data_IF_789002051367
#
_entry.id   IF_789002051367
#
_cell.length_a   1.000
_cell.length_b   1.000
_cell.length_c   1.000
_cell.angle_alpha   90.00
_cell.angle_beta   90.00
_cell.angle_gamma   90.00
#
_symmetry.space_group_name_H-M   'P 1'
#
loop_
_entity.id
_entity.type
_entity.pdbx_description
1 polymer ?
#
# COMPACT_ATOMS: atom_id res chain seq x y z
N UNK A 1 -8.11 -11.55 -44.26
CA UNK A 1 -7.19 -10.47 -44.03
C UNK A 1 -7.51 -9.30 -44.36
N UNK A 2 -8.33 -8.09 -43.83
CA UNK A 2 -8.22 -7.27 -43.93
C UNK A 2 -7.12 -5.90 -42.97
N UNK A 3 -6.96 -5.66 -43.84
CA UNK A 3 -5.67 -4.07 -43.94
C UNK A 3 -6.85 -2.82 -43.81
N UNK A 4 -7.05 -3.39 -42.39
CA UNK A 4 -7.68 -1.96 -42.02
C UNK A 4 -6.92 -0.49 -42.19
N UNK A 5 -7.13 0.52 -42.95
CA UNK A 5 -6.33 1.81 -42.73
C UNK A 5 -5.61 2.55 -41.48
N UNK A 6 -4.01 2.19 -41.50
CA UNK A 6 -3.25 3.03 -40.31
C UNK A 6 -2.96 4.01 -39.88
N UNK A 7 -3.86 4.97 -40.73
CA UNK A 7 -2.88 6.18 -40.88
C UNK A 7 -3.78 7.28 -39.69
N UNK A 8 -4.92 6.99 -38.97
CA UNK A 8 -5.54 7.67 -38.03
C UNK A 8 -4.80 7.23 -36.65
N UNK A 9 -4.33 8.72 -35.88
CA UNK A 9 -4.11 8.65 -34.17
C UNK A 9 -5.27 8.05 -33.48
N UNK A 10 -4.93 7.00 -33.06
CA UNK A 10 -5.37 5.79 -31.78
C UNK A 10 -5.81 6.90 -30.63
N UNK A 11 -7.11 8.16 -30.66
CA UNK A 11 -7.52 8.62 -29.51
C UNK A 11 -7.62 7.76 -27.77
N UNK A 12 -7.65 6.44 -28.24
CA UNK A 12 -7.79 5.78 -27.38
C UNK A 12 -6.26 4.90 -26.69
N UNK A 13 -5.47 4.81 -27.85
CA UNK A 13 -3.96 4.64 -26.97
C UNK A 13 -4.02 4.14 -25.37
N UNK A 14 -4.03 5.21 -24.84
CA UNK A 14 -4.10 5.08 -23.12
C UNK A 14 -5.38 4.42 -22.69
N UNK A 15 -6.46 4.11 -23.29
CA UNK A 15 -7.55 3.63 -22.45
C UNK A 15 -7.64 2.35 -22.04
N UNK A 16 -8.56 2.13 -20.80
CA UNK A 16 -8.39 1.14 -19.90
C UNK A 16 -9.33 0.12 -20.79
N UNK A 17 -8.46 -1.06 -20.53
CA UNK A 17 -9.82 -2.32 -21.08
C UNK A 17 -10.58 -2.72 -19.93
N UNK A 18 -12.01 -3.67 -20.31
CA UNK A 18 -12.78 -3.88 -19.39
C UNK A 18 -12.18 -4.20 -18.25
N UNK A 19 -11.32 -5.00 -18.23
CA UNK A 19 -10.55 -5.71 -17.19
C UNK A 19 -9.61 -5.05 -16.22
N UNK A 20 -9.25 -3.99 -17.11
CA UNK A 20 -8.28 -2.93 -16.22
C UNK A 20 -9.19 -1.69 -15.30
N UNK A 21 -10.47 -1.46 -15.64
CA UNK A 21 -11.58 -0.92 -15.08
C UNK A 21 -11.84 -1.62 -13.56
N UNK A 22 -11.39 -2.35 -13.79
CA UNK A 22 -12.01 -3.50 -12.16
C UNK A 22 -10.73 -3.56 -11.84
N UNK A 23 -9.53 -3.08 -11.24
CA UNK A 23 -8.63 -2.83 -10.96
C UNK A 23 -8.16 -2.24 -10.06
N UNK A 24 -8.82 -2.43 -8.59
CA UNK A 24 -8.24 -1.93 -7.27
C UNK A 24 -7.10 -1.43 -7.01
N UNK A 25 -6.54 -0.88 -5.71
CA UNK A 25 -5.02 0.09 -5.78
C UNK A 25 -4.14 -1.44 -5.44
N UNK A 26 -4.31 -3.03 -5.11
CA UNK A 26 -3.89 -3.87 -5.26
C UNK A 26 -3.49 -4.17 -6.14
N UNK A 27 -4.38 -4.57 -7.23
CA UNK A 27 -4.42 -4.89 -8.70
C UNK A 27 -3.72 -4.07 -9.70
N UNK A 28 -3.51 -2.39 -8.92
CA UNK A 28 -2.80 -1.78 -10.01
C UNK A 28 -1.36 -1.81 -9.62
N UNK A 29 -1.24 -1.69 -8.10
CA UNK A 29 0.66 -2.04 -7.71
C UNK A 29 1.12 -3.01 -8.38
N UNK A 30 0.39 -4.31 -8.39
CA UNK A 30 0.65 -5.76 -8.94
C UNK A 30 1.30 -5.83 -10.30
N UNK A 31 0.51 -5.44 -10.88
CA UNK A 31 0.59 -4.44 -12.12
C UNK A 31 1.96 -4.12 -12.69
N UNK A 32 2.76 -2.86 -11.56
CA UNK A 32 4.34 -2.58 -11.88
C UNK A 32 5.03 -3.80 -11.10
N UNK A 33 4.59 -3.99 -10.13
CA UNK A 33 5.90 -4.97 -9.30
C UNK A 33 5.99 -6.16 -9.57
N UNK A 34 4.95 -6.56 -10.75
CA UNK A 34 5.12 -7.51 -11.77
C UNK A 34 6.02 -7.24 -12.68
N UNK A 35 6.48 -6.53 -13.18
CA UNK A 35 7.59 -5.77 -14.17
C UNK A 35 8.91 -5.70 -13.46
N UNK A 36 8.98 -6.16 -11.58
CA UNK A 36 10.12 -5.42 -11.16
C UNK A 36 11.46 -6.48 -11.91
N UNK A 37 12.25 -6.71 -11.90
CA UNK A 37 13.63 -7.23 -12.31
C UNK A 37 14.00 -8.16 -11.02
N UNK A 38 14.25 -7.55 -9.90
CA UNK A 38 14.40 -7.93 -9.01
C UNK A 38 13.83 -8.98 -7.84
N UNK A 39 12.08 -8.46 -8.10
CA UNK A 39 10.83 -9.34 -8.06
C UNK A 39 11.06 -10.95 -8.42
N UNK A 40 11.14 -10.66 -9.90
CA UNK A 40 11.42 -11.64 -11.19
C UNK A 40 12.45 -12.85 -10.55
N UNK A 41 13.55 -11.60 -10.25
CA UNK A 41 14.58 -12.42 -10.15
C UNK A 41 14.52 -13.81 -8.63
N UNK A 42 14.34 -12.66 -8.01
CA UNK A 42 14.12 -13.61 -6.57
C UNK A 42 12.64 -14.59 -6.33
N UNK A 43 12.21 -14.27 -7.31
CA UNK A 43 10.91 -15.48 -7.61
C UNK A 43 11.43 -16.60 -8.23
N UNK A 44 12.26 -16.35 -9.26
CA UNK A 44 12.80 -17.68 -10.36
C UNK A 44 13.90 -18.55 -9.52
N UNK A 45 14.31 -17.96 -8.44
CA UNK A 45 15.13 -18.36 -7.33
C UNK A 45 14.58 -18.93 -6.33
N UNK A 46 13.02 -19.00 -5.97
CA UNK A 46 12.24 -19.86 -4.91
C UNK A 46 11.30 -20.42 -5.66
N UNK A 47 11.06 -20.90 -7.03
CA UNK A 47 10.20 -21.77 -7.84
C UNK A 47 10.52 -23.23 -7.34
N UNK A 48 11.59 -23.74 -7.06
CA UNK A 48 12.15 -25.14 -6.67
C UNK A 48 11.81 -25.33 -5.41
N UNK A 49 11.65 -24.09 -4.22
CA UNK A 49 11.79 -24.26 -3.02
C UNK A 49 10.05 -24.95 -2.68
N UNK A 50 10.60 -26.15 -1.83
CA UNK A 50 9.09 -26.34 -0.97
C UNK A 50 8.66 -25.07 -0.24
N UNK A 51 6.91 -24.91 -0.09
CA UNK A 51 6.59 -24.28 0.82
C UNK A 51 6.72 -24.73 2.16
N UNK A 52 6.30 -23.55 2.98
CA UNK A 52 6.01 -24.56 4.63
C UNK A 52 4.57 -24.56 4.75
N UNK A 53 4.42 -25.65 5.11
CA UNK A 53 2.41 -26.23 4.93
C UNK A 53 1.64 -25.29 5.76
N UNK A 54 2.25 -24.64 7.22
CA UNK A 54 1.37 -24.09 7.79
C UNK A 54 1.19 -22.08 7.51
N UNK A 55 2.61 -21.69 6.78
CA UNK A 55 2.37 -20.56 5.83
C UNK A 55 1.73 -20.71 4.71
N UNK A 56 1.36 -21.65 3.77
CA UNK A 56 0.73 -21.57 2.64
C UNK A 56 -0.74 -21.70 2.80
N UNK A 57 -0.90 -22.55 3.91
CA UNK A 57 -2.44 -22.71 4.46
C UNK A 57 -3.10 -21.65 5.39
N UNK A 58 -2.17 -20.80 5.80
CA UNK A 58 -2.31 -19.70 6.37
C UNK A 58 -2.61 -18.45 5.35
N UNK A 59 -1.88 -18.36 4.29
CA UNK A 59 -1.97 -17.14 3.25
C UNK A 59 -3.58 -18.07 2.09
N UNK A 60 -3.98 -19.45 1.93
CA UNK A 60 -4.81 -19.96 1.16
C UNK A 60 -6.13 -19.67 1.59
N UNK A 61 -6.16 -19.80 3.62
CA UNK A 61 -6.97 -19.10 4.31
C UNK A 61 -7.85 -17.64 3.67
N UNK A 62 -6.78 -17.01 3.43
CA UNK A 62 -7.30 -15.87 3.08
C UNK A 62 -7.92 -15.29 1.59
N UNK A 63 -7.58 -16.49 0.48
CA UNK A 63 -8.07 -16.46 -0.78
C UNK A 63 -9.26 -16.76 -0.95
N UNK A 64 -10.27 -16.64 -2.14
CA UNK A 64 -11.77 -16.96 -2.08
C UNK A 64 -11.68 -18.44 -2.96
N UNK A 65 -10.70 -17.97 -3.46
CA UNK A 65 -10.80 -19.41 -4.46
C UNK A 65 -9.17 -20.14 -4.65
N UNK A 66 -9.24 -20.74 -3.58
CA UNK A 66 -7.63 -21.39 -2.99
C UNK A 66 -7.13 -22.24 -4.09
N UNK A 67 -5.98 -21.86 -5.20
CA UNK A 67 -5.03 -22.62 -5.81
C UNK A 67 -3.86 -22.53 -5.31
N UNK A 68 -3.40 -23.20 -4.48
CA UNK A 68 -1.82 -23.78 -3.98
C UNK A 68 -0.43 -23.58 -5.28
N UNK A 69 -1.06 -23.94 -6.59
CA UNK A 69 -0.02 -23.58 -7.94
C UNK A 69 0.18 -22.05 -7.93
N UNK A 70 -0.54 -21.29 -7.75
CA UNK A 70 -0.64 -19.45 -7.66
C UNK A 70 0.49 -19.17 -6.58
N UNK A 71 0.72 -19.71 -5.61
CA UNK A 71 2.03 -19.97 -4.66
C UNK A 71 3.00 -20.02 -4.87
N UNK A 72 4.29 -19.65 -5.64
CA UNK A 72 5.42 -20.19 -6.05
C UNK A 72 6.07 -20.76 -4.55
N UNK A 73 5.74 -19.53 -3.55
CA UNK A 73 6.54 -20.09 -1.66
C UNK A 73 6.05 -19.38 -1.12
N UNK A 74 5.84 -20.15 0.00
CA UNK A 74 5.34 -19.51 1.19
C UNK A 74 6.42 -18.89 2.72
N UNK A 75 7.41 -19.93 1.89
CA UNK A 75 8.55 -19.97 3.30
C UNK A 75 9.26 -18.79 3.75
N UNK A 76 8.84 -17.66 3.69
CA UNK A 76 9.06 -16.41 4.42
C UNK A 76 8.83 -15.39 4.28
N UNK A 77 8.56 -14.40 5.12
CA UNK A 77 8.05 -13.02 5.49
C UNK A 77 8.90 -11.97 4.76
N UNK A 78 9.94 -12.11 3.70
CA UNK A 78 10.77 -11.96 3.04
C UNK A 78 10.29 -11.47 1.66
N UNK A 79 9.20 -11.85 0.68
CA UNK A 79 8.11 -11.29 -0.23
C UNK A 79 7.59 -9.54 0.77
N UNK A 80 6.92 -9.93 1.76
CA UNK A 80 6.75 -9.19 2.59
C UNK A 80 7.74 -7.63 2.79
N UNK A 81 8.49 -8.49 3.31
CA UNK A 81 9.57 -7.62 3.98
C UNK A 81 10.25 -6.65 2.28
N UNK A 82 10.79 -7.09 1.38
CA UNK A 82 11.60 -6.95 0.29
C UNK A 82 10.35 -5.62 -0.98
N UNK A 83 9.10 -6.51 -1.01
CA UNK A 83 8.57 -5.97 -1.74
C UNK A 83 7.23 -5.70 -1.86
N UNK A 84 6.60 -5.46 -0.36
CA UNK A 84 5.40 -5.31 0.12
C UNK A 84 4.46 -6.38 0.13
N UNK A 85 4.92 -7.01 -0.31
CA UNK A 85 3.62 -8.03 -0.93
C UNK A 85 3.41 -9.30 0.23
N UNK A 86 1.97 -9.74 0.03
CA UNK A 86 1.87 -10.79 0.95
C UNK A 86 2.54 -11.96 0.74
N UNK A 87 2.86 -12.38 -0.60
CA UNK A 87 3.58 -13.74 -0.70
C UNK A 87 3.95 -13.29 -1.98
N UNK A 88 4.73 -15.09 -2.49
CA UNK A 88 5.37 -14.57 -3.72
C UNK A 88 4.34 -15.34 -4.76
N UNK A 89 3.88 -14.38 -5.81
CA UNK A 89 2.97 -14.65 -7.05
C UNK A 89 3.53 -14.98 -7.87
N UNK A 90 3.31 -15.99 -8.88
CA UNK A 90 3.54 -15.37 -10.60
C UNK A 90 3.62 -14.10 -11.16
N UNK A 91 4.97 -13.67 -11.51
CA UNK A 91 5.11 -12.16 -11.88
C UNK A 91 4.03 -12.59 -13.65
N UNK A 92 3.76 -13.40 -14.01
CA UNK A 92 3.06 -13.73 -15.42
C UNK A 92 1.54 -14.02 -15.20
N UNK A 93 0.97 -13.89 -13.86
CA UNK A 93 -0.44 -13.42 -13.53
C UNK A 93 -0.65 -12.31 -13.97
N UNK A 94 -2.24 -11.97 -14.51
CA UNK A 94 -2.39 -10.82 -14.70
C UNK A 94 -3.51 -10.29 -13.50
N UNK A 95 -3.54 -10.71 -12.70
CA UNK A 95 -4.50 -10.32 -11.77
C UNK A 95 -3.86 -10.96 -10.35
N UNK A 96 -4.25 -10.26 -9.31
CA UNK A 96 -4.64 -11.01 -8.03
C UNK A 96 -5.11 -11.76 -7.26
N UNK A 97 -4.87 -12.99 -6.63
CA UNK A 97 -6.23 -13.59 -6.47
C UNK A 97 -7.08 -13.12 -5.74
N UNK A 98 -8.23 -13.14 -5.75
CA UNK A 98 -9.59 -12.50 -5.29
C UNK A 98 -9.35 -12.89 -3.36
N UNK A 99 -9.50 -11.85 -2.34
CA UNK A 99 -9.27 -12.24 -0.92
C UNK A 99 -10.68 -12.43 -0.37
N UNK A 100 -11.05 -13.12 0.04
CA UNK A 100 -12.34 -13.55 1.48
C UNK A 100 -12.69 -12.25 2.08
N UNK A 101 -12.24 -11.76 2.41
CA UNK A 101 -12.46 -10.18 3.47
C UNK A 101 -12.24 -8.70 2.60
N UNK A 102 -13.29 -7.90 2.11
CA UNK A 102 -12.75 -6.89 1.57
C UNK A 102 -11.67 -5.72 2.17
N UNK A 103 -11.42 -5.80 3.37
CA UNK A 103 -10.53 -5.21 4.17
C UNK A 103 -9.01 -5.64 3.63
N UNK A 104 -8.73 -6.83 3.97
CA UNK A 104 -7.32 -7.23 3.14
C UNK A 104 -6.84 -7.10 2.07
N UNK A 105 -5.45 -6.69 2.15
CA UNK A 105 -5.09 -6.21 1.08
C UNK A 105 -3.47 -7.16 0.45
N UNK A 106 -3.46 -7.67 -0.24
CA UNK A 106 -1.99 -8.06 -0.84
C UNK A 106 -0.69 -7.08 -0.64
N UNK A 107 -1.13 -5.79 -0.23
CA UNK A 107 -0.24 -5.00 -0.26
C UNK A 107 -0.24 -4.12 0.99
N UNK A 108 -0.67 -4.93 2.16
CA UNK A 108 -1.20 -4.42 3.50
C UNK A 108 -0.36 -3.32 4.16
N UNK A 109 -0.92 -2.24 4.13
CA UNK A 109 -0.03 -0.85 4.52
C UNK A 109 0.30 -0.35 5.55
N UNK A 110 0.23 -0.91 6.80
CA UNK A 110 0.58 -0.95 7.94
C UNK A 110 1.92 -1.59 8.07
N UNK A 111 2.90 -0.80 8.47
CA UNK A 111 4.22 -1.97 8.96
C UNK A 111 3.64 -1.25 10.81
N UNK A 112 3.65 -2.47 11.76
CA UNK A 112 3.73 -2.46 12.94
C UNK A 112 4.99 -2.09 13.04
N UNK A 113 4.94 -0.97 14.25
CA UNK A 113 6.77 -0.76 14.59
C UNK A 113 7.09 -1.86 15.34
N UNK A 114 6.86 -2.94 15.55
CA UNK A 114 7.20 -4.12 16.10
C UNK A 114 6.03 -5.04 15.49
N UNK A 115 6.51 -6.25 15.14
CA UNK A 115 6.09 -7.51 13.89
C UNK A 115 5.86 -8.66 15.34
N UNK A 116 7.28 -8.36 16.54
CA UNK A 116 7.26 -8.65 17.69
C UNK A 116 6.73 -8.41 18.91
N UNK A 117 5.38 -9.28 19.80
CA UNK A 117 4.90 -8.41 20.65
C UNK A 117 6.12 -7.66 21.59
N UNK A 118 5.87 -6.28 21.80
CA UNK A 118 6.65 -5.59 22.68
C UNK A 118 6.69 -5.89 24.25
N UNK A 119 5.78 -6.77 24.68
CA UNK A 119 5.62 -6.84 25.99
C UNK A 119 6.20 -8.65 26.23
N UNK A 120 6.52 -9.02 24.63
CA UNK A 120 7.23 -10.36 25.18
C UNK A 120 8.81 -10.02 24.87
N UNK A 121 9.27 -8.94 24.45
CA UNK A 121 10.48 -8.22 24.55
C UNK A 121 10.46 -7.84 26.27
N UNK A 122 9.77 -7.20 26.66
CA UNK A 122 9.56 -6.46 28.24
C UNK A 122 9.40 -7.45 28.94
N UNK A 123 8.87 -8.64 28.57
CA UNK A 123 9.08 -9.78 29.41
C UNK A 123 10.67 -10.65 29.37
N UNK A 124 11.12 -10.48 28.00
CA UNK A 124 12.37 -11.27 28.10
C UNK A 124 13.51 -10.27 28.70
N UNK A 125 13.45 -8.68 28.62
CA UNK A 125 14.24 -7.98 29.70
C UNK A 125 13.71 -8.02 31.39
N UNK A 126 15.03 -8.85 32.02
CA UNK A 126 14.71 -8.64 33.47
C UNK A 126 14.16 -7.35 34.24
N UNK A 127 13.16 -7.02 34.33
CA UNK A 127 12.67 -5.76 34.73
C UNK A 127 11.65 -6.87 35.80
N UNK A 128 11.64 -6.21 36.98
CA UNK A 128 11.72 -6.56 38.70
C UNK A 128 9.85 -6.69 38.66
N UNK A 129 9.88 -7.81 38.87
CA UNK A 129 8.14 -9.05 38.68
C UNK A 129 7.20 -8.28 39.32
N UNK A 130 7.36 -7.04 40.25
CA UNK A 130 6.49 -6.45 41.20
C UNK A 130 5.70 -5.20 41.37
N UNK A 131 6.18 -4.78 39.54
CA UNK A 131 4.90 -3.97 38.82
C UNK A 131 4.63 -4.00 37.60
N UNK A 132 3.47 -4.44 37.76
CA UNK A 132 3.00 -4.72 36.27
C UNK A 132 1.11 -4.46 36.60
N UNK A 133 1.12 -3.89 35.72
CA UNK A 133 -0.86 -3.45 35.78
C UNK A 133 -1.18 -4.75 35.30
N UNK A 134 -2.36 -5.06 36.06
CA UNK A 134 -2.76 -6.55 36.30
C UNK A 134 -3.88 -6.73 35.20
N UNK A 135 -3.59 -7.34 34.36
CA UNK A 135 -4.83 -7.53 33.24
C UNK A 135 -4.65 -8.48 32.37
N UNK A 136 -5.06 -9.05 31.30
CA UNK A 136 -5.37 -10.05 30.84
C UNK A 136 -5.10 -9.04 29.07
N UNK A 137 -3.70 -9.76 28.43
CA UNK A 137 -3.52 -8.93 27.16
C UNK A 137 -3.73 -9.55 26.11
N UNK A 138 -4.49 -8.43 24.83
CA UNK A 138 -4.94 -8.94 23.61
C UNK A 138 -3.51 -8.25 22.69
N UNK A 139 -3.45 -9.55 22.11
CA UNK A 139 -2.69 -9.46 20.65
C UNK A 139 -3.75 -9.39 19.56
N UNK A 140 -3.66 -8.80 18.69
CA UNK A 140 -4.44 -8.73 17.52
C UNK A 140 -3.38 -10.12 16.38
N UNK A 141 -3.86 -10.88 15.62
CA UNK A 141 -2.96 -11.64 14.99
C UNK A 141 -3.07 -10.31 13.82
N UNK A 142 -1.71 -10.60 13.45
CA UNK A 142 -1.23 -9.43 12.71
C UNK A 142 -0.68 -10.98 11.31
N UNK A 143 -1.69 -10.72 9.84
CA UNK A 143 -1.46 -11.50 9.21
C UNK A 143 -0.84 -11.01 7.53
N UNK A 144 0.11 -11.48 6.57
CA UNK A 144 0.44 -10.36 5.66
C UNK A 144 -0.77 -10.00 4.90
N UNK A 145 -2.02 -9.92 5.20
CA UNK A 145 -2.85 -9.60 4.36
C UNK A 145 -3.98 -8.65 5.11
N UNK A 146 -3.42 -8.53 6.58
CA UNK A 146 -4.03 -7.38 7.86
C UNK A 146 -4.07 -8.20 8.91
N UNK A 147 -5.21 -7.15 9.82
CA UNK A 147 -5.15 -7.63 11.14
C UNK A 147 -6.52 -9.01 11.23
N UNK A 148 -6.38 -9.80 12.00
CA UNK A 148 -7.02 -10.86 12.75
C UNK A 148 -7.90 -11.17 14.09
N UNK A 149 -8.33 -12.54 13.86
CA UNK A 149 -8.99 -12.76 15.54
C UNK A 149 -8.11 -11.83 16.20
N UNK A 150 -8.49 -12.13 17.59
CA UNK A 150 -7.66 -11.55 18.79
C UNK A 150 -7.09 -12.99 19.50
N UNK A 151 -5.89 -12.97 19.82
CA UNK A 151 -5.17 -13.73 20.56
C UNK A 151 -4.93 -13.28 22.00
N UNK A 152 -5.66 -14.11 22.80
CA UNK A 152 -5.95 -14.57 24.24
C UNK A 152 -4.77 -14.86 24.62
N UNK A 153 -3.31 -13.70 25.23
CA UNK A 153 -1.96 -14.25 25.73
C UNK A 153 -1.98 -13.65 27.30
N UNK A 154 -1.50 -15.46 28.14
CA UNK A 154 -1.44 -15.36 29.51
C UNK A 154 -2.79 -16.09 30.39
N UNK A 155 -2.33 -16.33 31.48
CA UNK A 155 -3.30 -17.04 31.75
C UNK A 155 -4.69 -16.93 31.77
N UNK A 156 -5.48 -17.60 31.57
CA UNK A 156 -6.85 -17.70 31.74
C UNK A 156 -7.62 -17.29 32.81
N UNK A 157 -8.20 -16.03 33.15
CA UNK A 157 -8.72 -16.08 34.04
C UNK A 157 -10.39 -16.30 33.48
N UNK A 158 -11.04 -17.13 34.46
CA UNK A 158 -12.19 -17.73 34.12
C UNK A 158 -12.88 -16.89 33.87
N UNK A 159 -13.83 -16.47 32.62
CA UNK A 159 -15.06 -15.91 32.28
C UNK A 159 -15.64 -15.48 33.00
N UNK A 160 -15.52 -15.05 34.30
CA UNK A 160 -16.47 -13.78 34.59
C UNK A 160 -16.97 -13.16 34.04
N UNK A 161 -18.30 -13.81 33.10
CA UNK A 161 -19.47 -12.94 33.09
C UNK A 161 -19.51 -12.06 34.37
N UNK A 162 -19.32 -10.77 34.22
CA UNK A 162 -19.44 -9.95 35.73
C UNK A 162 -21.03 -9.70 35.39
N UNK A 163 -21.60 -9.78 36.01
CA UNK A 163 -23.05 -9.21 35.56
C UNK A 163 -23.30 -7.52 35.63
N UNK A 164 -22.40 -6.87 35.43
CA UNK A 164 -21.90 -5.34 35.24
C UNK A 164 -20.64 -4.92 34.63
N UNK A 165 -20.92 -4.67 33.30
CA UNK A 165 -19.03 -4.27 32.92
C UNK A 165 -17.96 -3.12 33.61
N UNK A 166 -16.99 -3.51 33.86
CA UNK A 166 -16.13 -2.94 34.48
C UNK A 166 -16.47 -1.55 34.30
N UNK A 167 -15.91 -0.53 34.88
CA UNK A 167 -16.08 1.15 34.93
C UNK A 167 -14.56 1.42 33.73
N UNK A 168 -14.76 2.71 32.55
CA UNK A 168 -13.54 2.80 31.91
C UNK A 168 -12.02 2.51 32.08
N UNK A 169 -11.53 2.29 31.58
CA UNK A 169 -10.47 2.40 31.41
C UNK A 169 -9.23 1.71 29.79
N UNK A 170 -8.59 2.85 29.83
CA UNK A 170 -8.12 3.28 28.53
C UNK A 170 -7.32 2.05 28.02
N UNK A 171 -7.47 1.48 26.66
CA UNK A 171 -6.96 0.42 26.08
C UNK A 171 -6.53 0.87 24.84
N UNK A 172 -4.96 1.52 24.66
CA UNK A 172 -4.34 2.38 23.92
C UNK A 172 -3.90 1.18 23.09
N UNK A 173 -4.39 1.69 21.80
CA UNK A 173 -3.30 0.87 20.54
C UNK A 173 -2.71 1.81 19.82
N UNK A 174 -1.43 1.22 19.73
CA UNK A 174 -0.44 1.96 18.86
C UNK A 174 -0.01 1.41 17.43
N UNK A 175 0.56 1.90 17.21
CA UNK A 175 0.80 1.44 15.46
C UNK A 175 1.87 3.08 14.98
N UNK A 176 2.74 2.54 13.68
CA UNK A 176 3.92 3.79 13.61
C UNK A 176 2.71 3.81 12.27
N UNK A 177 2.91 5.52 11.69
CA UNK A 177 2.45 6.03 10.94
C UNK A 177 3.47 6.54 9.79
N UNK A 178 3.77 6.49 8.72
CA UNK A 178 4.86 6.96 7.82
C UNK A 178 3.73 8.24 7.20
N UNK A 179 4.62 9.09 7.37
CA UNK A 179 3.84 10.61 7.24
C UNK A 179 5.12 10.86 5.84
N UNK A 180 6.06 10.50 5.69
CA UNK A 180 6.49 10.81 3.67
C UNK A 180 5.36 9.97 2.78
N UNK A 181 4.14 9.51 3.13
CA UNK A 181 3.31 8.92 2.04
C UNK A 181 1.54 9.65 2.98
N UNK A 182 0.83 9.69 2.08
CA UNK A 182 -0.46 10.00 2.41
C UNK A 182 -1.26 8.89 3.29
N UNK A 183 -1.54 9.24 4.56
CA UNK A 183 -1.92 8.76 5.53
C UNK A 183 -3.22 8.28 5.67
N UNK A 184 -4.28 7.90 4.78
CA UNK A 184 -5.50 7.77 4.84
C UNK A 184 -5.69 6.10 4.89
N UNK A 185 -4.72 5.18 4.00
CA UNK A 185 -5.06 4.23 4.48
C UNK A 185 -4.17 3.59 5.49
N UNK A 186 -3.11 4.14 5.85
CA UNK A 186 -2.40 3.95 7.44
C UNK A 186 -3.60 4.22 8.69
N UNK A 187 -4.33 5.29 8.48
CA UNK A 187 -5.45 5.90 9.17
C UNK A 187 -6.41 4.59 8.98
N UNK A 188 -7.05 3.83 8.20
CA UNK A 188 -8.13 3.28 7.78
C UNK A 188 -7.62 1.54 8.26
N UNK A 189 -6.75 1.27 7.87
CA UNK A 189 -5.47 -0.06 8.80
C UNK A 189 -5.65 0.11 10.48
N UNK A 190 -5.75 1.23 11.12
CA UNK A 190 -5.51 1.42 12.48
C UNK A 190 -6.80 1.35 12.77
N UNK A 191 -7.69 1.89 12.25
CA UNK A 191 -9.16 2.14 12.47
C UNK A 191 -9.78 0.73 12.78
N UNK A 192 -9.69 -0.48 11.50
CA UNK A 192 -9.91 -1.62 11.83
C UNK A 192 -8.81 -2.15 12.84
N UNK A 193 -7.87 -2.16 13.12
CA UNK A 193 -7.43 -2.65 14.71
C UNK A 193 -7.67 -2.41 16.06
N UNK A 194 -8.00 -1.32 15.79
CA UNK A 194 -8.80 -0.71 17.35
C UNK A 194 -9.87 -1.04 17.76
N UNK A 195 -11.03 -1.06 16.15
CA UNK A 195 -12.18 -1.86 16.02
C UNK A 195 -12.40 -3.04 16.47
N UNK A 196 -11.55 -3.86 16.38
CA UNK A 196 -11.28 -5.32 16.32
C UNK A 196 -10.96 -5.68 17.75
N UNK A 197 -10.16 -4.48 18.43
CA UNK A 197 -9.91 -4.53 20.10
C UNK A 197 -10.94 -4.01 20.99
N UNK A 198 -11.96 -3.43 20.09
CA UNK A 198 -12.89 -2.79 20.80
C UNK A 198 -14.07 -4.15 21.36
N UNK A 199 -14.48 -4.72 19.73
CA UNK A 199 -15.03 -5.90 19.72
C UNK A 199 -15.29 -6.90 21.25
N UNK A 200 -13.45 -6.68 21.61
CA UNK A 200 -13.18 -7.91 22.95
C UNK A 200 -13.46 -7.38 24.09
N UNK A 201 -13.00 -5.98 23.86
CA UNK A 201 -13.20 -4.92 25.03
C UNK A 201 -14.71 -4.31 25.63
N UNK A 202 -15.46 -4.56 24.95
CA UNK A 202 -16.78 -3.67 25.00
C UNK A 202 -17.19 -5.03 26.03
N UNK A 203 -17.71 -5.78 25.68
CA UNK A 203 -18.01 -6.96 27.06
C UNK A 203 -17.62 -6.85 27.73
N UNK A 204 -16.55 -6.80 28.30
CA UNK A 204 -16.07 -6.40 29.86
C UNK A 204 -16.16 -4.91 30.07
N UNK A 205 -15.47 -3.85 29.53
CA UNK A 205 -15.35 -2.58 30.32
C UNK A 205 -16.02 -1.56 28.74
N UNK A 206 -16.20 -0.58 29.98
CA UNK A 206 -17.82 0.51 29.63
C UNK A 206 -16.73 1.36 28.19
N UNK A 207 -17.58 1.75 27.44
CA UNK A 207 -16.80 2.82 26.85
C UNK A 207 -16.68 4.13 26.91
N UNK A 208 -15.58 5.18 26.52
CA UNK A 208 -16.20 6.59 26.95
C UNK A 208 -16.48 7.37 25.65
N UNK A 209 -16.99 8.80 25.97
CA UNK A 209 -17.18 9.69 25.17
C UNK A 209 -16.18 10.54 24.95
N UNK A 210 -15.14 10.33 25.80
CA UNK A 210 -13.62 11.36 25.72
C UNK A 210 -12.89 10.94 24.85
N UNK A 211 -12.71 11.42 24.07
CA UNK A 211 -11.35 11.19 22.78
C UNK A 211 -9.76 11.03 23.82
N UNK A 212 -8.97 10.15 23.32
CA UNK A 212 -7.80 9.86 24.09
C UNK A 212 -6.40 9.87 22.60
N UNK A 213 -5.75 10.69 21.92
CA UNK A 213 -4.97 10.52 21.11
C UNK A 213 -3.93 11.03 21.42
N UNK A 214 -2.77 10.09 21.04
CA UNK A 214 -1.25 10.21 21.16
C UNK A 214 -0.40 10.15 19.58
N UNK A 215 0.67 11.03 19.64
CA UNK A 215 1.18 11.29 18.48
C UNK A 215 2.39 11.95 18.74
N UNK A 216 3.38 11.34 18.08
CA UNK A 216 4.76 11.54 18.74
C UNK A 216 5.47 11.00 17.96
N UNK A 217 6.45 11.75 17.65
CA UNK A 217 7.91 11.67 16.54
C UNK A 217 8.69 10.04 17.15
N UNK A 218 8.94 9.11 16.40
CA UNK A 218 9.59 8.45 16.67
C UNK A 218 10.95 8.07 17.29
N UNK A 219 11.32 8.13 18.26
CA UNK A 219 12.44 8.27 19.27
C UNK A 219 13.69 7.09 18.89
N UNK A 220 14.71 7.53 18.90
CA UNK A 220 15.87 6.16 18.46
C UNK A 220 16.08 5.29 18.76
N UNK A 221 15.51 5.25 20.43
CA UNK A 221 15.57 3.91 21.32
C UNK A 221 13.66 3.55 21.45
N UNK A 222 12.91 3.93 21.10
CA UNK A 222 11.65 3.48 21.11
C UNK A 222 10.43 2.73 20.14
N UNK A 223 10.56 1.21 20.21
CA UNK A 223 9.94 0.61 19.85
C UNK A 223 10.26 0.13 18.49
N UNK A 224 11.18 0.87 17.87
CA UNK A 224 11.45 0.10 15.93
C UNK A 224 13.05 0.09 16.17
N UNK A 225 13.06 -1.29 15.62
CA UNK A 225 14.71 -1.63 15.49
C UNK A 225 15.00 -0.80 13.84
N UNK A 226 16.56 -0.04 14.23
CA UNK A 226 16.82 1.02 13.57
C UNK A 226 17.54 0.54 12.21
N UNK A 227 17.50 -0.10 11.41
CA UNK A 227 18.45 -0.57 10.47
C UNK A 227 18.00 -0.11 9.38
N UNK A 228 17.17 0.68 9.06
CA UNK A 228 16.57 0.98 7.73
C UNK A 228 15.89 2.33 7.86
N UNK A 229 16.19 3.37 9.08
CA UNK A 229 15.48 4.40 8.50
C UNK A 229 16.42 5.43 9.38
N UNK A 230 16.65 6.39 8.09
CA UNK A 230 17.82 7.19 7.92
C UNK A 230 17.17 8.74 8.36
N UNK A 231 15.73 9.10 8.59
CA UNK A 231 15.26 9.87 8.59
C UNK A 231 14.01 9.77 9.65
N UNK A 232 13.96 10.31 11.11
CA UNK A 232 13.28 10.33 12.69
C UNK A 232 12.38 10.81 11.69
N UNK A 233 11.98 11.91 11.47
CA UNK A 233 10.84 12.83 10.77
C UNK A 233 9.74 12.24 10.15
N UNK A 234 10.13 11.35 9.55
CA UNK A 234 8.92 10.61 8.45
C UNK A 234 7.85 9.74 9.18
N UNK A 235 8.07 9.39 10.10
CA UNK A 235 7.57 7.94 11.51
C UNK A 235 6.95 8.90 12.07
N UNK A 236 5.78 8.52 12.65
CA UNK A 236 4.90 8.84 13.83
C UNK A 236 4.55 7.82 14.54
N UNK A 237 4.58 7.97 16.12
CA UNK A 237 3.85 6.78 16.35
C UNK A 237 2.46 7.75 16.69
N UNK A 238 1.87 6.53 16.51
CA UNK A 238 0.40 6.79 16.90
C UNK A 238 -0.28 6.33 17.90
N UNK A 239 -1.27 5.95 19.03
CA UNK A 239 -2.05 5.69 20.30
C UNK A 239 -3.24 6.25 20.16
N UNK A 240 -4.81 5.57 19.95
CA UNK A 240 -5.42 5.68 20.34
C UNK A 240 -6.19 4.77 21.27
N UNK A 241 -7.13 4.97 21.87
CA UNK A 241 -7.97 4.48 22.94
C UNK A 241 -8.72 3.47 22.45
N UNK A 242 -8.97 2.28 22.69
CA UNK A 242 -9.99 1.39 22.03
C UNK A 242 -11.54 1.34 22.46
N UNK A 243 -11.80 1.78 23.46
CA UNK A 243 -12.96 1.90 24.27
C UNK A 243 -13.24 3.62 23.95
N UNK A 244 -12.40 4.24 23.88
CA UNK A 244 -13.18 5.65 23.09
C UNK A 244 -13.76 6.14 22.19
N UNK A 245 -14.17 6.94 21.35
CA UNK A 245 -14.65 7.28 20.48
C UNK A 245 -13.84 7.57 19.01
N UNK A 246 -13.89 6.08 18.75
CA UNK A 246 -12.88 5.79 17.44
C UNK A 246 -13.31 6.86 16.53
N UNK A 247 -14.59 7.34 15.76
CA UNK A 247 -14.53 8.11 14.45
C UNK A 247 -14.06 9.48 15.23
N UNK A 248 -14.24 10.09 16.25
CA UNK A 248 -13.17 11.74 16.47
C UNK A 248 -11.70 11.00 17.10
N UNK A 249 -11.27 10.23 17.36
CA UNK A 249 -9.73 9.93 17.53
C UNK A 249 -9.21 10.19 16.26
N UNK A 250 -10.21 8.89 15.37
CA UNK A 250 -9.32 9.23 13.86
C UNK A 250 -9.23 10.38 13.61
N UNK A 251 -10.41 11.04 13.24
CA UNK A 251 -10.63 12.06 12.64
C UNK A 251 -9.04 13.48 13.10
N UNK A 252 -9.01 13.46 14.17
CA UNK A 252 -7.79 14.27 15.04
C UNK A 252 -6.40 13.64 14.57
N UNK A 253 -6.51 12.00 14.92
CA UNK A 253 -5.13 11.99 13.81
C UNK A 253 -4.78 12.29 12.38
N UNK A 254 -6.12 11.87 11.91
CA UNK A 254 -6.11 12.75 10.53
C UNK A 254 -5.54 14.17 10.12
N UNK A 255 -6.25 15.21 11.14
CA UNK A 255 -6.06 16.29 10.91
C UNK A 255 -4.14 16.84 11.58
N UNK A 256 -4.41 16.32 12.89
CA UNK A 256 -2.72 16.09 12.87
C UNK A 256 -1.95 15.77 12.12
N UNK A 257 -2.02 14.81 11.63
CA UNK A 257 -0.74 13.87 10.48
C UNK A 257 -0.87 14.41 9.09
N UNK A 258 -1.89 15.07 8.66
CA UNK A 258 -2.15 16.07 7.83
C UNK A 258 -1.20 16.98 7.67
N UNK A 259 -1.25 17.79 9.25
CA UNK A 259 -0.17 18.78 9.33
C UNK A 259 1.35 18.67 9.11
N UNK A 260 1.34 17.15 9.86
CA UNK A 260 3.06 16.61 9.81
C UNK A 260 3.56 16.54 8.39
N UNK A 261 2.68 15.95 7.56
CA UNK A 261 2.49 15.61 5.98
C UNK A 261 2.73 16.95 5.50
N UNK A 262 1.95 17.87 5.46
CA UNK A 262 2.03 19.26 4.85
C UNK A 262 3.51 20.07 5.37
N UNK A 263 3.68 19.81 6.23
CA UNK A 263 5.12 19.97 6.60
C UNK A 263 6.41 19.71 6.14
N UNK A 264 6.35 18.63 5.82
CA UNK A 264 7.08 17.77 5.04
C UNK A 264 7.63 17.76 3.46
N UNK A 265 5.87 18.10 3.29
CA UNK A 265 5.82 19.14 1.72
C UNK A 265 6.09 19.77 1.29
N UNK A 266 5.49 20.81 1.91
CA UNK A 266 6.77 22.44 2.08
C UNK A 266 7.85 22.63 2.66
N UNK A 267 8.67 21.48 3.23
CA UNK A 267 9.92 21.07 3.06
C UNK A 267 10.72 20.40 1.97
N UNK A 268 10.02 20.52 0.92
CA UNK A 268 10.33 19.34 -0.16
C UNK A 268 10.50 17.85 -0.39
N UNK A 269 10.60 17.76 1.52
CA UNK A 269 10.89 16.42 1.67
C UNK A 269 9.84 15.14 1.16
N UNK A 270 8.51 15.54 0.71
CA UNK A 270 7.33 14.37 0.13
C UNK A 270 7.05 15.19 -0.70
N UNK A 271 6.79 13.98 -1.78
CA UNK A 271 6.21 13.98 -2.93
C UNK A 271 4.90 13.72 -3.25
N UNK A 272 3.84 14.11 -3.76
CA UNK A 272 2.34 14.26 -4.14
C UNK A 272 2.25 13.70 -5.48
N UNK A 273 1.28 12.70 -5.85
CA UNK A 273 0.78 11.81 -6.70
C UNK A 273 1.29 12.70 -8.19
N UNK A 274 0.75 14.12 -8.21
CA UNK A 274 0.23 15.45 -8.99
C UNK A 274 1.68 15.55 -9.16
N UNK A 275 2.59 15.67 -8.16
CA UNK A 275 3.92 16.77 -8.41
C UNK A 275 5.03 15.20 -8.24
N UNK A 276 4.97 13.89 -8.06
CA UNK A 276 5.86 13.10 -8.23
C UNK A 276 5.78 12.62 -9.62
N UNK A 277 4.06 12.50 -10.15
CA UNK A 277 3.51 11.71 -11.87
C UNK A 277 3.16 13.21 -12.23
N UNK A 278 3.74 14.65 -12.28
CA UNK A 278 3.01 15.68 -12.67
C UNK A 278 2.63 15.51 -14.35
N UNK A 279 0.96 15.18 -14.85
CA UNK A 279 0.47 15.40 -15.80
C UNK A 279 1.12 16.96 -16.76
N UNK A 280 1.47 16.51 -17.93
CA UNK A 280 2.43 17.21 -18.88
C UNK A 280 1.03 18.33 -18.80
N UNK A 281 0.98 19.73 -18.64
CA UNK A 281 -0.07 20.67 -18.79
C UNK A 281 0.24 21.35 -20.30
N UNK A 282 -0.98 21.12 -21.03
CA UNK A 282 -0.72 21.43 -22.46
C UNK A 282 -1.29 23.21 -22.05
N UNK A 283 -0.25 23.72 -23.04
CA UNK A 283 -0.67 25.30 -22.68
C UNK A 283 -1.75 25.86 -23.66
N UNK A 284 -3.01 26.15 -23.07
CA UNK A 284 -4.13 26.76 -23.54
C UNK A 284 -5.15 26.01 -23.17
N UNK A 285 -5.04 25.09 -22.73
CA UNK A 285 -6.18 25.02 -21.70
C UNK A 285 -7.18 23.38 -22.66
N UNK A 286 -7.09 23.49 -24.18
CA UNK A 286 -8.26 23.30 -25.14
C UNK A 286 -7.49 21.37 -25.56
N UNK A 287 -8.19 20.66 -25.53
CA UNK A 287 -8.18 18.93 -25.73
C UNK A 287 -8.00 18.33 -24.27
N UNK A 288 -8.73 17.85 -23.73
CA UNK A 288 -8.40 17.11 -22.97
C UNK A 288 -7.26 16.17 -22.50
N UNK A 289 -6.18 16.15 -21.27
CA UNK A 289 -5.29 15.70 -21.08
C UNK A 289 -5.78 14.34 -20.55
N UNK A 290 -4.97 13.12 -20.77
CA UNK A 290 -5.21 11.78 -20.46
C UNK A 290 -6.11 12.28 -18.94
N UNK A 291 -7.18 11.00 -18.52
CA UNK A 291 -7.29 10.93 -16.92
C UNK A 291 -6.39 10.26 -16.33
N UNK A 292 -6.49 10.60 -14.98
CA UNK A 292 -5.43 10.56 -14.12
C UNK A 292 -5.29 8.92 -14.05
N UNK A 293 -5.79 8.39 -14.97
CA UNK A 293 -6.15 7.31 -15.06
C UNK A 293 -5.51 6.16 -16.16
N UNK A 294 -5.71 6.67 -17.12
CA UNK A 294 -4.94 6.58 -18.86
C UNK A 294 -3.19 7.39 -18.21
N UNK A 295 -3.44 8.53 -17.63
CA UNK A 295 -1.65 8.41 -17.65
C UNK A 295 -1.36 7.53 -16.73
N UNK A 296 -1.52 6.93 -15.64
CA UNK A 296 -1.16 5.88 -15.15
C UNK A 296 -0.89 4.88 -15.91
N UNK A 297 -1.95 4.43 -16.96
CA UNK A 297 -2.12 3.03 -17.66
C UNK A 297 -1.03 3.00 -18.81
N UNK A 298 -0.72 4.65 -19.35
CA UNK A 298 0.65 5.32 -20.44
C UNK A 298 1.92 4.58 -19.62
N UNK A 299 2.18 5.11 -18.16
CA UNK A 299 3.45 4.81 -17.60
C UNK A 299 3.44 3.18 -17.63
N UNK A 300 2.50 2.28 -17.06
CA UNK A 300 2.67 1.29 -17.19
C UNK A 300 2.33 0.71 -18.85
N UNK A 301 2.23 1.10 -19.60
CA UNK A 301 3.03 0.65 -21.32
C UNK A 301 4.52 1.03 -20.91
N UNK A 302 4.37 1.80 -20.63
CA UNK A 302 6.22 2.36 -20.53
C UNK A 302 6.85 1.29 -20.08
N UNK A 303 6.44 1.46 -18.82
CA UNK A 303 7.72 -0.02 -17.94
C UNK A 303 7.05 -1.46 -18.69
N UNK A 304 6.24 -2.21 -19.48
CA UNK A 304 6.35 -3.14 -20.04
C UNK A 304 7.73 -2.71 -21.07
N UNK A 305 8.14 -2.16 -22.16
CA UNK A 305 8.97 -1.96 -22.71
C UNK A 305 10.37 -1.51 -22.37
N UNK A 306 10.71 -1.51 -21.16
CA UNK A 306 11.68 -0.89 -20.53
C UNK A 306 12.48 -2.29 -19.99
N UNK A 307 13.44 -2.36 -20.92
CA UNK A 307 14.33 -3.62 -20.44
C UNK A 307 14.86 -4.20 -19.05
N UNK A 308 14.92 -5.38 -18.61
CA UNK A 308 15.09 -5.60 -17.49
C UNK A 308 16.19 -5.20 -16.97
N UNK A 309 16.99 -5.10 -17.76
CA UNK A 309 18.39 -4.33 -17.22
C UNK A 309 18.79 -2.56 -17.06
N UNK A 310 17.55 -2.62 -17.83
CA UNK A 310 17.62 -1.03 -17.73
C UNK A 310 16.69 -0.12 -16.16
N UNK A 311 16.07 -1.25 -15.52
CA UNK A 311 15.60 -0.80 -14.26
C UNK A 311 16.67 -0.71 -13.28
N UNK A 312 18.13 -1.07 -13.86
CA UNK A 312 19.22 -0.89 -12.75
C UNK A 312 19.93 0.35 -12.57
N UNK A 313 20.07 0.61 -13.56
CA UNK A 313 20.64 1.75 -14.43
C UNK A 313 20.10 3.57 -13.38
N UNK A 314 21.00 4.26 -12.98
CA UNK A 314 20.62 5.26 -12.51
C UNK A 314 20.04 6.27 -13.24
N UNK A 315 20.17 6.22 -14.58
CA UNK A 315 19.84 6.82 -15.49
C UNK A 315 19.50 6.35 -16.90
N UNK A 316 18.86 5.67 -17.13
CA UNK A 316 18.55 4.99 -18.38
C UNK A 316 18.13 5.78 -19.40
N UNK A 317 18.58 7.42 -19.71
CA UNK A 317 18.47 8.06 -20.90
C UNK A 317 20.11 8.34 -21.28
N UNK A 318 21.07 8.31 -20.01
CA UNK A 318 22.48 8.07 -20.72
C UNK A 318 23.23 6.96 -20.60
N UNK A 319 22.72 5.88 -20.05
CA UNK A 319 23.11 4.71 -20.55
C UNK A 319 22.72 3.51 -21.52
N UNK A 320 21.21 4.34 -22.42
CA UNK A 320 20.81 4.02 -23.58
C UNK A 320 19.49 5.55 -24.33
N UNK A 321 21.04 5.80 -24.74
CA UNK A 321 20.43 6.77 -25.45
C UNK A 321 19.44 6.66 -26.64
N UNK A 322 18.13 7.08 -26.80
CA UNK A 322 17.30 7.02 -27.99
C UNK A 322 16.46 5.62 -27.24
N UNK A 323 16.28 5.34 -26.12
CA UNK A 323 15.36 3.96 -25.77
C UNK A 323 13.86 4.74 -25.48
N UNK A 324 14.10 6.18 -24.77
CA UNK A 324 12.38 7.06 -24.88
C UNK A 324 12.16 6.83 -26.26
N UNK A 325 12.93 7.13 -27.02
CA UNK A 325 12.31 7.31 -28.49
C UNK A 325 11.76 6.18 -29.24
N UNK A 326 12.69 5.06 -29.09
CA UNK A 326 11.84 3.28 -29.38
C UNK A 326 10.57 3.50 -28.63
N UNK A 327 10.43 3.39 -27.38
CA UNK A 327 9.44 2.95 -26.66
C UNK A 327 8.27 3.82 -27.24
N UNK A 328 8.41 5.33 -27.62
CA UNK A 328 7.38 6.20 -27.62
C UNK A 328 7.14 6.00 -29.48
N UNK A 329 8.20 5.39 -30.27
CA UNK A 329 7.68 4.95 -31.60
C UNK A 329 6.85 3.09 -31.58
N UNK A 330 7.32 2.80 -30.64
CA UNK A 330 6.84 1.45 -30.58
C UNK A 330 4.88 1.76 -30.01
N UNK A 331 4.95 2.76 -28.88
CA UNK A 331 3.62 2.47 -28.22
C UNK A 331 2.51 3.90 -29.66
N UNK A 332 3.24 4.08 -30.52
CA UNK A 332 2.48 4.78 -31.75
C UNK A 332 2.59 6.03 -31.36
N UNK A 333 2.99 6.63 -30.18
CA UNK A 333 3.07 8.27 -30.28
C UNK A 333 3.69 9.18 -31.27
N UNK A 334 4.69 8.43 -32.27
CA UNK A 334 5.53 9.49 -33.04
C UNK A 334 4.71 8.87 -34.12
N UNK A 335 4.60 10.10 -34.51
CA UNK A 335 3.58 10.41 -36.01
C UNK A 335 3.89 11.36 -36.49
N UNK A 336 3.28 11.52 -37.78
CA UNK A 336 3.36 12.83 -38.31
C UNK A 336 1.96 13.88 -38.50
N UNK A 337 1.05 13.28 -37.86
CA UNK A 337 -0.34 14.20 -37.27
C UNK A 337 -0.56 13.65 -36.10
N UNK A 338 -0.51 14.35 -34.80
CA UNK A 338 -0.53 14.31 -33.42
C UNK A 338 -1.57 15.46 -32.91
N UNK A 339 -2.26 15.17 -31.93
CA UNK A 339 -2.99 15.97 -30.94
C UNK A 339 -1.58 16.94 -30.20
N UNK A 340 -1.73 17.88 -30.04
CA UNK A 340 -0.91 18.86 -29.10
C UNK A 340 -0.41 18.16 -27.63
N UNK A 341 -1.15 17.37 -26.87
CA UNK A 341 -1.14 16.62 -26.06
C UNK A 341 0.25 15.18 -25.71
N UNK A 342 0.01 15.00 -27.15
CA UNK A 342 0.88 14.42 -27.32
C UNK A 342 1.91 14.29 -27.96
N UNK A 343 2.31 15.71 -28.38
CA UNK A 343 3.80 16.07 -29.03
C UNK A 343 4.28 16.75 -27.52
N UNK A 344 3.68 17.18 -26.49
CA UNK A 344 4.14 17.60 -25.16
C UNK A 344 4.93 15.95 -24.66
N UNK A 345 3.76 15.10 -24.36
CA UNK A 345 3.73 13.44 -23.74
C UNK A 345 4.93 13.20 -24.38
N UNK A 346 5.36 13.12 -25.73
CA UNK A 346 6.79 12.52 -26.74
C UNK A 346 7.84 13.68 -25.92
N UNK A 347 7.79 14.74 -26.37
CA UNK A 347 8.96 15.25 -25.64
C UNK A 347 8.99 14.90 -24.41
N UNK A 348 8.09 14.28 -23.29
CA UNK A 348 8.04 14.11 -22.14
C UNK A 348 9.13 13.10 -22.34
N UNK A 349 9.09 12.10 -22.97
CA UNK A 349 9.42 10.63 -22.39
C UNK A 349 10.58 10.14 -21.76
N UNK A 350 11.83 10.83 -22.14
CA UNK A 350 12.92 11.01 -21.92
C UNK A 350 13.23 11.46 -20.64
N UNK A 351 12.55 12.79 -20.40
CA UNK A 351 12.89 13.46 -19.22
C UNK A 351 12.36 13.24 -17.93
N UNK A 352 10.99 12.76 -17.76
CA UNK A 352 10.06 12.26 -16.70
C UNK A 352 9.15 10.79 -17.43
N UNK A 353 9.13 10.73 -18.03
CA UNK A 353 7.91 9.27 -18.27
C UNK A 353 8.44 8.13 -18.05
N UNK A 354 9.95 8.23 -18.89
CA UNK A 354 10.19 6.90 -18.33
C UNK A 354 11.43 6.70 -16.89
N UNK A 355 11.41 7.38 -16.30
CA UNK A 355 12.17 7.57 -15.17
C UNK A 355 10.62 7.12 -14.36
N UNK A 356 9.85 8.10 -14.36
CA UNK A 356 8.40 7.62 -13.53
C UNK A 356 8.44 6.19 -13.64
N UNK A 357 7.64 5.82 -14.54
CA UNK A 357 7.62 4.29 -15.42
C UNK A 357 8.11 3.41 -14.28
N UNK A 358 9.55 3.81 -14.53
CA UNK A 358 10.77 2.67 -13.39
C UNK A 358 10.57 3.12 -12.03
N UNK A 359 10.18 4.24 -11.51
CA UNK A 359 10.56 4.39 -10.20
C UNK A 359 8.76 3.64 -9.65
N UNK A 360 7.77 3.54 -10.60
CA UNK A 360 6.73 2.98 -10.12
C UNK A 360 7.04 1.41 -9.84
N UNK A 361 7.70 0.77 -11.27
CA UNK A 361 8.17 -0.71 -11.35
C UNK A 361 9.20 -0.77 -9.62
N UNK A 362 10.32 -0.32 -9.18
CA UNK A 362 11.19 -0.22 -8.25
C UNK A 362 10.35 -0.19 -7.29
N UNK A 363 10.24 1.14 -6.88
CA UNK A 363 9.45 1.36 -5.24
C UNK A 363 8.33 2.32 -4.97
N UNK A 364 7.84 2.68 -5.95
CA UNK A 364 6.33 3.72 -6.01
C UNK A 364 5.24 2.62 -6.31
N UNK A 365 5.25 1.28 -6.62
CA UNK A 365 4.04 0.57 -6.48
C UNK A 365 3.12 0.46 -5.39
N UNK A 366 3.95 0.29 -4.02
CA UNK A 366 3.43 0.15 -2.66
C UNK A 366 2.33 1.42 -2.39
N UNK A 367 2.93 2.68 -2.78
CA UNK A 367 1.74 4.26 -3.03
C UNK A 367 1.13 3.88 -3.30
N UNK A 368 0.67 2.99 -4.28
CA UNK A 368 -0.82 3.01 -5.05
C UNK A 368 -1.56 2.42 -3.66
N UNK A 369 -1.24 1.38 -3.39
CA UNK A 369 -2.23 1.21 -2.14
C UNK A 369 -2.39 2.21 -1.08
N UNK A 370 -0.99 2.59 -0.51
CA UNK A 370 -1.22 3.40 0.52
C UNK A 370 -2.41 4.60 -0.04
N UNK A 371 -2.24 5.29 -1.39
CA UNK A 371 -2.62 6.37 -1.76
C UNK A 371 -3.97 6.04 -2.16
N UNK A 372 -4.35 4.82 -2.23
CA UNK A 372 -5.80 4.30 -2.76
C UNK A 372 -6.03 4.62 -4.12
N UNK A 373 -5.23 4.79 -4.79
CA UNK A 373 -4.87 5.00 -6.38
C UNK A 373 -5.42 3.90 -6.99
N UNK A 374 -6.38 3.98 -7.77
CA UNK A 374 -7.13 2.50 -9.00
C UNK A 374 -6.93 3.10 -10.35
N UNK A 375 -7.01 1.94 -11.40
CA UNK A 375 -7.33 2.13 -12.34
C UNK A 375 -8.97 2.36 -12.35
N UNK A 376 -9.37 1.87 -11.34
CA UNK A 376 -11.11 1.76 -10.63
C UNK A 376 -11.51 3.09 -10.62
N UNK A 377 -11.06 3.78 -10.55
CA UNK A 377 -11.47 4.97 -9.36
C UNK A 377 -12.33 6.38 -9.66
N UNK A 378 -11.91 6.12 -11.16
CA UNK A 378 -13.42 7.22 -12.15
C UNK A 378 -14.85 6.22 -12.18
N UNK A 379 -14.49 5.23 -12.22
CA UNK A 379 -15.72 4.42 -12.46
C UNK A 379 -16.77 4.05 -11.02
N UNK A 380 -15.73 4.01 -9.95
CA UNK A 380 -16.12 4.47 -8.86
C UNK A 380 -16.77 6.10 -7.98
N UNK A 381 -16.20 6.62 -8.34
CA UNK A 381 -16.62 8.12 -8.20
C UNK A 381 -18.17 8.49 -8.70
N UNK A 382 -17.99 8.08 -9.99
CA UNK A 382 -19.07 8.25 -11.16
C UNK A 382 -20.22 7.63 -10.47
N UNK A 383 -19.84 6.21 -10.10
CA UNK A 383 -21.28 5.59 -9.52
C UNK A 383 -22.14 5.90 -8.01
N UNK A 384 -21.03 7.03 -7.42
CA UNK A 384 -21.59 7.48 -6.14
C UNK A 384 -22.12 8.30 -6.17
N UNK A 385 -21.59 9.20 -6.86
CA UNK A 385 -22.42 10.93 -7.44
C UNK A 385 -23.35 10.33 -8.35
N UNK A 386 -23.99 9.13 -8.83
CA UNK A 386 -25.18 8.62 -9.51
C UNK A 386 -26.04 8.42 -8.39
N UNK A 387 -25.24 7.75 -7.11
CA UNK A 387 -26.79 7.44 -6.15
C UNK A 387 -26.93 8.23 -5.20
N UNK A 388 -26.18 9.17 -5.27
CA UNK A 388 -26.60 10.84 -4.39
C UNK A 388 -27.42 11.87 -4.88
N UNK A 389 -27.68 10.74 -6.47
CA UNK A 389 -29.13 11.91 -7.03
C UNK A 389 -29.91 11.15 -7.28
#
# INVERSE_FOLDING_TARGET
MNFHDTNGFDPNIFALTDLEKEFGPDDTAWQFLKWNPDYRQAFHQLLDKKSDMDALEAILAHIKSPNPEVIACAQNETCRRRFGIAAWLDPDEERLPELNNPDDSWFFPLMRPLQEDTMLKFRQRDASYEKRPGGQWLTVRETPFGYREILRTGPRRPARLPAKKENHCQKLVFTAIDCSVPIDAQLVALEKLVRTQREYWNEQICTTDSASVIIEPIGWNDVIRPSRVEEPDFWQTVGIDALGPIRKQIEECRSRLARIHRKLDDDDLVLHFGERFPMPKVPGGEVATPSRNRYLKALLLIAERIPPDAFRTDNIDAERPGLAHQIARELGIVRAEQPRWVKVFDEGMSTWHLRRAKSLVTHFYAWLVHAQVSFADEAKKAKEKAAAT
#
